data_IF_365006064290
#
_entry.id   IF_365006064290
#
_cell.length_a   1.000
_cell.length_b   1.000
_cell.length_c   1.000
_cell.angle_alpha   90.00
_cell.angle_beta   90.00
_cell.angle_gamma   90.00
#
_symmetry.space_group_name_H-M   'P 1'
#
loop_
_entity.id
_entity.type
_entity.pdbx_description
1 polymer ?
#
# COMPACT_ATOMS: atom_id res chain seq x y z
N UNK A 1 -26.66 -26.01 -22.31
CA UNK A 1 -26.57 -25.32 -21.45
C UNK A 1 -26.05 -23.76 -21.98
N UNK A 2 -26.53 -23.00 -20.72
CA UNK A 2 -26.53 -21.38 -21.21
C UNK A 2 -25.06 -21.24 -21.11
N UNK A 3 -24.41 -20.50 -22.06
CA UNK A 3 -23.46 -19.59 -22.18
C UNK A 3 -23.57 -18.59 -21.47
N UNK A 4 -23.07 -18.47 -19.67
CA UNK A 4 -23.29 -16.69 -19.22
C UNK A 4 -22.18 -16.26 -19.55
N UNK A 5 -22.33 -14.50 -20.05
CA UNK A 5 -21.95 -13.60 -20.28
C UNK A 5 -20.85 -13.26 -19.14
N UNK A 6 -19.69 -14.02 -18.82
CA UNK A 6 -19.38 -13.50 -17.74
C UNK A 6 -18.12 -12.51 -17.68
N UNK A 7 -18.70 -10.79 -17.31
CA UNK A 7 -18.15 -9.75 -17.10
C UNK A 7 -16.81 -9.91 -16.48
N UNK A 8 -15.85 -10.16 -16.60
CA UNK A 8 -14.62 -10.47 -15.74
C UNK A 8 -14.06 -8.70 -15.38
N UNK A 9 -14.57 -7.52 -15.26
CA UNK A 9 -14.75 -6.45 -15.14
C UNK A 9 -15.08 -5.87 -13.59
N UNK A 10 -15.86 -6.59 -13.12
CA UNK A 10 -17.37 -6.46 -12.07
C UNK A 10 -16.49 -6.23 -10.63
N UNK A 11 -15.40 -6.56 -10.70
CA UNK A 11 -15.03 -6.87 -9.29
C UNK A 11 -13.00 -6.70 -9.21
N UNK A 12 -12.94 -5.83 -10.37
CA UNK A 12 -11.67 -5.63 -10.49
C UNK A 12 -10.87 -4.66 -9.69
N UNK A 13 -10.29 -4.73 -8.36
CA UNK A 13 -10.09 -3.56 -7.73
C UNK A 13 -9.49 -2.60 -8.12
N UNK A 14 -10.23 -1.30 -7.73
CA UNK A 14 -9.56 0.04 -8.19
C UNK A 14 -7.99 0.17 -8.55
N UNK A 15 -7.41 0.23 -9.77
CA UNK A 15 -6.53 0.23 -10.83
C UNK A 15 -6.24 1.31 -11.59
N UNK A 16 -5.78 2.59 -11.43
CA UNK A 16 -5.41 3.31 -12.19
C UNK A 16 -4.58 3.31 -12.85
N UNK A 17 -4.84 3.22 -13.93
CA UNK A 17 -3.31 3.14 -15.22
C UNK A 17 -1.77 2.16 -14.18
N UNK A 18 -2.03 1.05 -13.65
CA UNK A 18 -1.45 0.16 -12.72
C UNK A 18 -0.57 0.85 -11.34
N UNK A 19 -1.67 1.80 -11.20
CA UNK A 19 -1.39 2.64 -9.64
C UNK A 19 -2.52 1.80 -8.80
N UNK A 20 -2.20 0.55 -7.90
CA UNK A 20 -3.28 0.46 -6.81
C UNK A 20 -3.75 1.33 -6.12
N UNK A 21 -5.18 1.15 -5.20
CA UNK A 21 -5.65 1.75 -4.31
C UNK A 21 -4.42 2.62 -3.66
N UNK A 22 -3.95 1.11 -2.82
CA UNK A 22 -3.47 1.62 -1.51
C UNK A 22 -2.31 3.24 -1.76
N UNK A 23 -1.42 2.84 -2.99
CA UNK A 23 -0.32 3.43 -3.78
C UNK A 23 -0.73 5.40 -3.61
N UNK A 24 -1.98 5.20 -4.15
CA UNK A 24 -2.43 6.47 -4.17
C UNK A 24 -2.81 6.99 -3.23
N UNK A 25 -3.24 6.40 -1.72
CA UNK A 25 -3.26 7.07 -0.55
C UNK A 25 -2.08 7.70 -0.53
N UNK A 26 -1.09 6.64 -0.52
CA UNK A 26 0.17 6.97 0.28
C UNK A 26 0.84 8.06 -0.69
N UNK A 27 0.58 8.28 -2.05
CA UNK A 27 1.16 9.66 -2.76
C UNK A 27 0.43 10.62 -2.21
N UNK A 28 -1.14 10.57 -2.33
CA UNK A 28 -2.02 11.84 -1.63
C UNK A 28 -1.07 12.48 -0.04
N UNK A 29 -1.38 11.72 0.97
CA UNK A 29 -0.75 11.55 1.92
C UNK A 29 0.55 12.25 1.62
N UNK A 30 1.44 11.79 1.12
CA UNK A 30 2.91 12.25 1.19
C UNK A 30 2.93 13.73 -0.17
N UNK A 31 2.05 13.85 -1.13
CA UNK A 31 1.98 15.50 -1.45
C UNK A 31 1.63 16.48 -0.40
N UNK A 32 0.46 15.97 0.79
CA UNK A 32 0.01 17.12 1.74
C UNK A 32 0.89 17.27 2.59
N UNK A 33 1.93 16.69 2.84
CA UNK A 33 2.99 16.40 3.79
C UNK A 33 4.45 16.91 3.51
N UNK A 34 4.67 16.99 1.80
CA UNK A 34 5.26 17.66 1.35
C UNK A 34 4.89 19.12 0.98
N UNK A 35 3.49 19.88 1.22
CA UNK A 35 3.26 21.26 0.82
C UNK A 35 3.49 21.93 2.32
N UNK A 36 2.83 21.11 3.65
CA UNK A 36 2.90 21.58 4.96
C UNK A 36 4.85 21.59 5.20
N UNK A 37 5.33 20.66 4.43
CA UNK A 37 6.88 21.16 5.07
C UNK A 37 7.45 22.18 4.11
N UNK A 38 6.85 22.65 3.33
CA UNK A 38 7.79 23.37 2.10
C UNK A 38 6.83 25.33 2.77
N UNK A 39 5.28 24.68 3.12
CA UNK A 39 4.56 25.89 3.69
C UNK A 39 5.77 26.55 5.17
N UNK A 40 6.22 25.56 5.82
CA UNK A 40 7.06 25.66 7.47
C UNK A 40 8.45 26.14 6.92
N UNK A 41 9.14 25.71 5.21
CA UNK A 41 10.62 26.21 5.05
C UNK A 41 10.33 27.59 4.84
N UNK A 42 9.41 27.72 3.95
CA UNK A 42 8.51 29.32 3.29
C UNK A 42 8.84 30.20 4.90
N UNK A 43 7.82 29.92 5.78
CA UNK A 43 7.98 30.35 7.04
C UNK A 43 9.19 30.61 7.56
N UNK A 44 10.37 29.80 7.80
CA UNK A 44 11.82 30.06 7.81
C UNK A 44 12.07 30.77 7.09
N UNK A 45 12.15 31.60 6.42
CA UNK A 45 12.58 32.31 5.36
C UNK A 45 13.79 31.78 4.24
N UNK A 46 13.44 30.73 4.03
CA UNK A 46 14.14 29.56 2.94
C UNK A 46 13.65 30.72 1.75
N UNK A 47 15.20 30.47 0.70
CA UNK A 47 15.06 30.95 -0.53
C UNK A 47 13.76 30.45 -1.34
N UNK A 48 13.28 31.68 -2.08
CA UNK A 48 12.08 30.99 -2.80
C UNK A 48 12.76 29.65 -3.71
N UNK A 49 13.87 30.16 -4.30
CA UNK A 49 14.98 29.45 -5.39
C UNK A 49 14.78 28.06 -5.04
N UNK A 50 15.60 27.88 -3.55
CA UNK A 50 15.52 26.71 -2.54
C UNK A 50 14.56 25.72 -2.52
N UNK A 51 13.47 26.49 -2.18
CA UNK A 51 12.02 25.86 -2.28
C UNK A 51 11.23 25.32 -2.82
N UNK A 52 11.77 25.76 -4.46
CA UNK A 52 11.17 25.49 -5.91
C UNK A 52 12.00 24.21 -6.15
N UNK A 53 13.27 24.45 -6.19
CA UNK A 53 13.95 22.95 -6.29
C UNK A 53 13.95 21.71 -5.49
N UNK A 54 13.63 22.25 -4.45
CA UNK A 54 13.80 20.96 -2.94
C UNK A 54 12.52 20.30 -3.91
N UNK A 55 11.41 21.22 -3.96
CA UNK A 55 9.77 20.36 -4.26
C UNK A 55 10.02 20.31 -5.71
N UNK A 56 10.51 20.61 -6.49
CA UNK A 56 10.57 19.19 -7.53
C UNK A 56 11.79 18.17 -7.38
N UNK A 57 12.73 18.18 -6.70
CA UNK A 57 13.60 17.10 -6.57
C UNK A 57 12.66 16.10 -5.39
N UNK A 58 12.35 16.75 -4.21
CA UNK A 58 11.29 15.57 -3.55
C UNK A 58 9.63 15.04 -3.88
N UNK A 59 9.29 15.67 -4.51
CA UNK A 59 8.03 15.52 -5.02
C UNK A 59 8.33 14.50 -6.39
N UNK A 60 9.09 14.92 -7.34
CA UNK A 60 9.72 13.82 -8.26
C UNK A 60 10.33 12.23 -7.56
N UNK A 61 11.02 12.52 -6.40
CA UNK A 61 11.63 11.68 -5.53
C UNK A 61 10.16 10.34 -5.03
N UNK A 62 9.19 11.73 -4.62
CA UNK A 62 7.86 10.61 -3.72
C UNK A 62 7.30 9.87 -5.08
N UNK A 63 6.65 10.98 -6.31
CA UNK A 63 6.25 10.00 -7.62
C UNK A 63 6.94 8.80 -8.02
N UNK A 64 8.45 8.97 -7.96
CA UNK A 64 9.28 7.46 -8.29
C UNK A 64 9.17 6.66 -7.49
N UNK A 65 9.37 6.99 -5.78
CA UNK A 65 9.00 5.61 -5.24
C UNK A 65 8.16 5.45 -5.44
N UNK A 66 6.51 6.12 -5.04
CA UNK A 66 5.46 5.60 -4.71
C UNK A 66 4.90 4.60 -6.47
N UNK A 67 5.07 5.05 -7.33
CA UNK A 67 5.39 3.97 -8.55
C UNK A 67 6.21 2.83 -8.31
N UNK A 68 7.55 3.03 -8.54
CA UNK A 68 8.21 1.79 -8.33
C UNK A 68 8.06 0.93 -7.04
N UNK A 69 6.92 1.50 -5.87
CA UNK A 69 6.25 0.33 -5.15
C UNK A 69 5.59 -0.28 -5.38
N UNK A 70 4.48 0.33 -5.94
CA UNK A 70 3.56 0.45 -6.93
C UNK A 70 3.24 -1.31 -8.10
N UNK A 71 4.06 -1.19 -8.69
CA UNK A 71 4.86 -2.22 -9.71
C UNK A 71 5.56 -2.76 -9.06
N UNK A 72 6.27 -2.54 -8.07
CA UNK A 72 6.99 -4.07 -7.79
C UNK A 72 6.15 -5.18 -6.72
N UNK A 73 5.33 -4.41 -5.58
CA UNK A 73 4.32 -5.13 -4.55
C UNK A 73 3.06 -5.39 -5.07
N UNK A 74 2.67 -4.43 -6.53
CA UNK A 74 0.90 -4.48 -6.52
C UNK A 74 0.35 -4.42 -5.78
N UNK A 75 -1.55 -4.91 -5.36
CA UNK A 75 -2.11 -4.61 -4.39
C UNK A 75 -1.82 -5.35 -2.86
N UNK A 76 -1.67 -5.89 -2.90
CA UNK A 76 -1.73 -6.79 -1.80
C UNK A 76 -0.14 -7.50 -1.54
N UNK A 77 1.11 -6.67 -2.16
CA UNK A 77 2.19 -7.41 -1.28
C UNK A 77 2.87 -6.33 -0.14
N UNK A 78 2.39 -4.87 -0.70
CA UNK A 78 2.74 -4.40 0.92
C UNK A 78 1.68 -5.06 2.26
N UNK A 79 0.55 -5.75 1.79
CA UNK A 79 -0.20 -6.00 3.06
C UNK A 79 0.20 -7.30 3.52
N UNK A 80 0.66 -8.42 2.57
CA UNK A 80 1.36 -9.39 2.73
C UNK A 80 2.41 -9.46 3.31
N UNK A 81 3.67 -8.45 3.04
CA UNK A 81 4.71 -8.00 3.97
C UNK A 81 4.82 -7.41 5.24
N UNK A 82 3.95 -7.20 5.39
CA UNK A 82 2.89 -6.26 6.77
C UNK A 82 2.74 -7.61 7.76
N UNK A 83 1.89 -7.89 6.76
CA UNK A 83 1.51 -9.80 7.66
C UNK A 83 2.53 -10.64 8.36
N UNK A 84 3.26 -10.82 7.00
CA UNK A 84 4.53 -11.67 7.28
C UNK A 84 5.63 -11.26 8.10
N UNK A 85 5.81 -10.05 8.92
CA UNK A 85 6.27 -8.99 10.01
C UNK A 85 5.56 -9.67 11.02
N UNK A 86 4.45 -10.13 11.16
CA UNK A 86 3.99 -10.17 12.46
C UNK A 86 3.64 -11.44 12.79
N UNK A 87 4.52 -13.02 12.00
CA UNK A 87 4.38 -13.85 12.19
C UNK A 87 5.15 -14.18 13.14
N UNK A 88 5.32 -15.59 14.08
CA UNK A 88 6.33 -15.73 14.95
C UNK A 88 7.54 -16.40 13.95
N UNK A 89 8.69 -16.12 14.39
CA UNK A 89 9.77 -17.02 13.72
C UNK A 89 9.69 -18.77 13.24
N UNK A 90 8.82 -19.09 14.29
CA UNK A 90 8.84 -20.71 14.10
C UNK A 90 7.73 -21.07 14.97
N UNK A 91 6.31 -21.30 13.80
CA UNK A 91 5.11 -22.08 14.71
C UNK A 91 5.32 -23.27 15.12
N UNK A 92 5.48 -23.96 16.34
CA UNK A 92 6.11 -25.53 17.32
C UNK A 92 4.65 -25.46 17.87
N UNK A 93 3.96 -26.92 16.79
CA UNK A 93 3.03 -27.31 17.20
C UNK A 93 3.21 -28.33 18.37
N UNK A 94 2.99 -28.98 19.37
CA UNK A 94 3.15 -29.99 20.00
C UNK A 94 1.95 -30.65 20.74
N UNK A 95 0.90 -30.68 19.85
CA UNK A 95 -0.25 -30.88 20.29
C UNK A 95 -1.81 -30.48 18.85
N UNK A 96 -2.43 -31.99 17.98
CA UNK A 96 -3.04 -31.96 17.54
C UNK A 96 -4.53 -30.91 18.11
N UNK A 97 -5.03 -30.94 19.58
CA UNK A 97 -5.59 -30.37 20.16
C UNK A 97 -6.18 -28.83 19.45
N UNK A 98 -5.66 -28.59 19.13
CA UNK A 98 -6.13 -26.87 18.12
C UNK A 98 -6.65 -27.21 17.06
N UNK A 99 -6.17 -28.25 16.47
CA UNK A 99 -6.87 -28.30 15.17
C UNK A 99 -8.41 -29.36 14.82
N UNK A 100 -8.32 -29.84 16.13
CA UNK A 100 -9.45 -30.99 16.58
C UNK A 100 -10.50 -29.87 16.99
N UNK A 101 -10.00 -28.97 17.44
CA UNK A 101 -10.92 -27.78 18.50
C UNK A 101 -11.63 -26.90 17.40
N UNK A 102 -11.04 -26.62 16.45
CA UNK A 102 -11.03 -25.90 14.87
C UNK A 102 -11.95 -26.48 14.21
N UNK A 103 -11.89 -27.85 13.46
CA UNK A 103 -13.46 -29.14 12.91
C UNK A 103 -14.26 -29.05 13.75
N UNK A 104 -14.60 -28.85 15.40
CA UNK A 104 -15.71 -29.04 15.84
C UNK A 104 -16.27 -27.97 16.11
N UNK A 105 -16.11 -26.45 15.67
CA UNK A 105 -16.60 -25.60 15.59
C UNK A 105 -17.70 -25.32 14.21
N UNK A 106 -16.53 -25.46 12.96
CA UNK A 106 -17.62 -25.89 11.31
C UNK A 106 -18.19 -26.66 11.61
N UNK A 107 -18.87 -27.80 12.60
CA UNK A 107 -19.53 -28.93 12.52
C UNK A 107 -21.09 -28.17 13.28
N UNK A 108 -21.00 -26.83 13.86
CA UNK A 108 -21.96 -26.54 14.32
C UNK A 108 -22.67 -25.20 13.68
#
# INVERSE_FOLDING_TARGET
MKAYRINKGINKPLEFKGLKAQYIAYLAIGLVALLILFAVAYMLGLSKYLCLAGALILGGALFYGVFHYSHTYGQHGLMKKMAYRQLPQSLRCRSRKPFLQLQKHDDL
#
